data_IF_486679410632
#
_entry.id   IF_486679410632
#
_cell.length_a   1.000
_cell.length_b   1.000
_cell.length_c   1.000
_cell.angle_alpha   90.00
_cell.angle_beta   90.00
_cell.angle_gamma   90.00
#
_symmetry.space_group_name_H-M   'P 1'
#
loop_
_entity.id
_entity.type
_entity.pdbx_description
1 polymer ?
#
# COMPACT_ATOMS: atom_id res chain seq x y z
N UNK A 1 -12.97 -34.64 2.15
CA UNK A 1 -11.48 -34.36 2.01
C UNK A 1 -11.13 -32.77 2.09
N UNK A 2 -11.13 -32.20 2.64
CA UNK A 2 -10.72 -30.53 2.30
C UNK A 2 -9.73 -30.24 1.35
N UNK A 3 -9.61 -29.67 0.48
CA UNK A 3 -8.60 -29.72 -0.25
C UNK A 3 -7.50 -28.84 0.44
N UNK A 4 -5.85 -28.55 1.10
CA UNK A 4 -5.18 -28.06 1.18
C UNK A 4 -4.81 -26.94 0.52
N UNK A 5 -4.99 -27.22 -1.36
CA UNK A 5 -5.02 -26.49 -1.98
C UNK A 5 -6.25 -25.21 -2.05
N UNK A 6 -7.23 -25.21 -1.68
CA UNK A 6 -8.11 -24.09 -1.19
C UNK A 6 -7.49 -23.37 0.01
N UNK A 7 -7.20 -23.94 1.51
CA UNK A 7 -6.82 -23.37 2.34
C UNK A 7 -5.46 -22.57 2.48
N UNK A 8 -4.57 -22.52 1.77
CA UNK A 8 -3.72 -21.70 1.22
C UNK A 8 -3.67 -20.61 0.45
N UNK A 9 -4.72 -20.66 -0.55
CA UNK A 9 -5.17 -19.64 -1.47
C UNK A 9 -6.10 -18.36 -0.49
N UNK A 10 -6.87 -18.74 0.54
CA UNK A 10 -7.69 -18.03 1.13
C UNK A 10 -6.93 -17.47 1.91
N UNK A 11 -5.77 -18.01 2.84
CA UNK A 11 -4.75 -17.25 3.44
C UNK A 11 -3.86 -16.01 2.79
N UNK A 12 -3.66 -16.57 1.58
CA UNK A 12 -2.85 -15.41 0.77
C UNK A 12 -3.59 -14.27 0.58
N UNK A 13 -5.04 -14.63 -0.10
CA UNK A 13 -5.95 -13.16 -0.12
C UNK A 13 -6.23 -12.53 0.91
N UNK A 14 -6.54 -13.06 1.96
CA UNK A 14 -6.77 -12.96 3.48
C UNK A 14 -5.68 -11.49 3.55
N UNK A 15 -4.63 -11.81 3.39
CA UNK A 15 -3.36 -11.36 3.83
C UNK A 15 -3.13 -10.31 3.11
N UNK A 16 -3.13 -10.19 1.65
CA UNK A 16 -3.44 -9.28 0.84
C UNK A 16 -4.17 -8.54 0.43
N UNK A 17 -5.32 -8.86 1.27
CA UNK A 17 -7.04 -7.68 1.48
C UNK A 17 -6.34 -6.77 2.79
N UNK A 18 -5.35 -7.74 4.25
CA UNK A 18 -5.50 -6.79 5.25
C UNK A 18 -3.93 -6.04 4.85
N UNK A 19 -2.62 -6.04 3.92
CA UNK A 19 -2.22 -5.12 4.07
C UNK A 19 -2.75 -3.30 2.64
N UNK A 20 -3.69 -4.09 1.97
CA UNK A 20 -4.83 -3.34 1.20
C UNK A 20 -5.52 -2.51 2.16
N UNK A 21 -6.30 -2.71 3.58
CA UNK A 21 -6.91 -2.28 3.86
C UNK A 21 -5.85 -1.20 4.64
N UNK A 22 -4.87 -1.84 5.14
CA UNK A 22 -3.58 -0.98 5.99
C UNK A 22 -3.34 0.26 5.12
N UNK A 23 -3.06 -0.17 4.03
CA UNK A 23 -2.36 1.02 2.93
C UNK A 23 -3.71 2.21 2.83
N UNK A 24 -4.54 1.84 2.47
CA UNK A 24 -5.51 2.68 2.32
C UNK A 24 -6.22 3.68 3.26
N UNK A 25 -5.60 3.37 4.56
CA UNK A 25 -6.26 3.60 6.11
C UNK A 25 -5.10 5.00 6.15
N UNK A 26 -3.90 3.90 6.02
CA UNK A 26 -2.67 5.17 5.95
C UNK A 26 -2.85 6.29 4.51
N UNK A 27 -3.20 5.77 3.93
CA UNK A 27 -3.72 7.46 2.42
C UNK A 27 -4.75 8.15 2.87
N UNK A 28 -5.77 7.29 3.41
CA UNK A 28 -7.07 8.33 3.77
C UNK A 28 -6.44 9.33 5.09
N UNK A 29 -5.25 9.18 5.75
CA UNK A 29 -4.75 10.36 6.57
C UNK A 29 -4.18 11.45 6.37
N UNK A 30 -4.20 11.14 4.77
CA UNK A 30 -3.52 12.37 3.83
C UNK A 30 -3.80 13.07 2.72
N UNK A 31 -5.57 12.05 2.38
CA UNK A 31 -5.92 12.87 1.70
C UNK A 31 -7.51 12.94 2.36
N UNK A 32 -7.87 14.42 2.23
CA UNK A 32 -9.86 14.29 2.82
C UNK A 32 -10.85 14.04 1.60
N UNK A 33 -10.45 12.15 1.60
CA UNK A 33 -11.61 11.85 0.95
C UNK A 33 -12.07 11.01 1.99
N UNK A 34 -13.53 11.13 1.92
CA UNK A 34 -14.59 10.59 2.51
C UNK A 34 -15.15 9.22 1.76
N UNK A 35 -14.43 9.08 0.88
CA UNK A 35 -14.80 7.80 -0.21
C UNK A 35 -13.82 7.01 -0.43
N UNK A 36 -14.42 5.35 -0.93
CA UNK A 36 -13.29 4.23 -1.17
C UNK A 36 -12.40 4.93 -2.33
N UNK A 37 -11.24 5.37 -2.19
CA UNK A 37 -10.29 5.23 -3.10
C UNK A 37 -9.70 3.95 -3.64
N UNK A 38 -9.41 3.91 -5.10
CA UNK A 38 -9.96 2.59 -5.94
C UNK A 38 -8.07 2.02 -5.72
N UNK A 39 -7.83 0.76 -5.65
CA UNK A 39 -6.37 0.45 -5.75
C UNK A 39 -5.76 1.01 -6.91
N UNK A 40 -5.94 1.44 -7.98
CA UNK A 40 -5.25 1.63 -9.10
C UNK A 40 -5.65 3.34 -9.20
N UNK A 41 -6.24 4.16 -8.58
CA UNK A 41 -6.38 5.99 -8.59
C UNK A 41 -4.99 6.02 -8.59
N UNK A 42 -4.95 7.25 -9.05
CA UNK A 42 -3.87 8.50 -9.31
C UNK A 42 -3.80 9.37 -7.92
N UNK A 43 -3.29 8.55 -6.60
CA UNK A 43 -3.59 9.46 -5.07
C UNK A 43 -2.99 11.37 -5.50
N UNK A 44 -2.05 11.41 -6.32
CA UNK A 44 -1.81 12.94 -6.57
C UNK A 44 -3.34 13.79 -7.71
N UNK A 45 -3.67 12.95 -8.20
CA UNK A 45 -5.02 13.80 -8.45
C UNK A 45 -6.27 13.39 -7.68
N UNK A 46 -5.90 12.95 -6.35
CA UNK A 46 -6.69 13.08 -5.01
C UNK A 46 -6.44 14.10 -4.56
N UNK A 47 -5.20 15.01 -4.71
CA UNK A 47 -4.53 15.58 -3.34
C UNK A 47 -3.48 15.56 -3.20
N UNK A 48 -2.49 14.33 -3.08
CA UNK A 48 -1.74 13.90 -2.76
C UNK A 48 -0.59 15.13 -3.33
N UNK A 49 -0.21 15.82 -2.02
CA UNK A 49 1.04 16.41 -2.74
C UNK A 49 2.41 15.91 -2.42
N UNK A 50 3.68 16.78 -2.39
CA UNK A 50 4.89 16.21 -2.92
C UNK A 50 5.18 15.89 -1.19
N UNK A 51 5.20 16.81 -0.23
CA UNK A 51 5.42 16.66 1.40
C UNK A 51 4.59 15.40 1.68
N UNK A 52 3.16 15.42 1.18
CA UNK A 52 2.42 14.53 1.49
C UNK A 52 3.31 13.03 1.32
N UNK A 53 3.61 13.05 0.05
CA UNK A 53 4.13 11.79 -0.23
C UNK A 53 5.25 10.68 0.20
N UNK A 54 6.35 12.14 0.97
CA UNK A 54 7.08 11.76 1.92
C UNK A 54 6.78 11.78 3.50
N UNK A 55 5.31 11.90 3.90
CA UNK A 55 4.99 11.50 5.42
C UNK A 55 3.91 10.40 4.75
N UNK A 56 3.84 9.59 3.94
CA UNK A 56 3.16 8.61 3.67
C UNK A 56 4.23 7.62 3.39
N UNK A 57 5.86 7.97 2.65
CA UNK A 57 6.72 7.38 3.01
C UNK A 57 6.65 6.51 4.00
N UNK A 58 7.22 7.36 4.50
CA UNK A 58 7.78 7.38 6.73
C UNK A 58 6.62 7.03 7.39
N UNK A 59 5.21 6.86 6.95
CA UNK A 59 3.99 6.24 7.55
C UNK A 59 3.95 4.89 7.11
N UNK A 60 4.49 4.19 6.23
CA UNK A 60 4.37 3.30 5.30
C UNK A 60 5.87 2.58 5.61
N UNK A 61 7.23 3.39 6.40
CA UNK A 61 8.12 2.67 6.85
C UNK A 61 7.42 1.65 8.24
N UNK A 62 6.88 2.77 9.08
CA UNK A 62 7.00 2.91 10.36
C UNK A 62 5.63 1.57 10.51
N UNK A 63 4.71 1.27 9.75
CA UNK A 63 3.26 0.82 9.87
C UNK A 63 3.85 -0.91 9.26
N UNK A 64 5.03 -0.63 8.72
CA UNK A 64 5.27 -2.40 8.32
C UNK A 64 6.45 -2.95 8.71
N UNK A 65 7.24 -2.18 9.30
CA UNK A 65 8.81 -2.14 10.37
C UNK A 65 9.43 -2.86 9.49
N UNK A 66 10.02 -1.36 8.24
CA UNK A 66 10.64 -2.05 7.25
C UNK A 66 11.27 -0.41 6.87
N UNK A 67 12.45 -0.76 5.96
CA UNK A 67 13.14 0.32 5.31
C UNK A 67 13.07 0.28 3.67
N UNK A 68 12.68 1.15 3.25
CA UNK A 68 12.49 1.84 1.96
C UNK A 68 13.88 2.08 1.47
N UNK A 69 14.77 1.45 0.76
CA UNK A 69 16.17 1.70 -0.07
C UNK A 69 15.77 3.25 -1.18
N UNK A 70 16.88 3.77 -0.75
CA UNK A 70 16.81 4.96 -1.90
C UNK A 70 16.78 5.08 -3.45
N UNK A 71 16.88 3.64 -4.02
CA UNK A 71 16.88 3.30 -5.24
C UNK A 71 15.44 3.39 -5.66
N UNK A 72 14.25 2.89 -4.55
CA UNK A 72 13.16 2.90 -4.70
C UNK A 72 12.35 4.18 -4.04
N UNK A 73 12.96 4.91 -3.93
CA UNK A 73 12.43 6.07 -3.38
C UNK A 73 12.05 7.28 -4.46
N UNK A 74 11.43 6.43 -5.50
CA UNK A 74 10.85 6.99 -6.71
C UNK A 74 9.05 7.44 -6.51
N UNK A 75 8.43 8.46 -7.02
CA UNK A 75 7.05 8.85 -7.37
C UNK A 75 6.09 7.45 -7.80
N UNK A 76 6.57 7.30 -8.91
CA UNK A 76 5.79 6.01 -9.12
C UNK A 76 5.71 4.79 -8.52
N UNK A 77 6.83 4.56 -7.68
CA UNK A 77 6.22 3.57 -6.14
C UNK A 77 5.03 3.84 -5.22
N UNK A 78 4.40 5.58 -5.34
CA UNK A 78 3.38 5.84 -4.27
C UNK A 78 2.54 6.44 -4.97
N UNK A 79 2.31 6.24 -6.91
CA UNK A 79 1.43 7.11 -7.10
C UNK A 79 0.02 6.12 -7.07
N UNK A 80 -0.32 5.00 -6.24
CA UNK A 80 -1.59 4.41 -6.16
C UNK A 80 -1.15 3.21 -5.21
N UNK A 81 -2.49 2.68 -4.60
CA UNK A 81 -2.32 1.73 -3.10
C UNK A 81 -1.49 0.74 -4.00
N UNK A 82 -2.09 0.18 -5.26
CA UNK A 82 -1.37 -0.58 -5.94
C UNK A 82 -0.29 -0.88 -5.75
N UNK A 83 0.54 0.18 -6.62
CA UNK A 83 1.87 0.65 -6.71
C UNK A 83 3.08 0.33 -5.02
N UNK A 84 2.32 1.07 -4.27
CA UNK A 84 2.69 0.53 -2.73
C UNK A 84 2.43 -0.54 -2.60
N UNK A 85 1.14 -1.54 -2.78
CA UNK A 85 1.83 -3.05 -2.62
C UNK A 85 2.51 -4.02 -3.19
N UNK A 86 2.53 -3.01 -4.88
CA UNK A 86 3.80 -3.83 -5.38
C UNK A 86 4.87 -3.64 -4.63
N UNK A 87 5.83 -2.49 -3.76
CA UNK A 87 6.40 -2.06 -2.99
C UNK A 87 6.69 -2.83 -2.55
N UNK A 88 5.81 -3.05 -1.36
CA UNK A 88 6.06 -4.29 -0.52
C UNK A 88 6.24 -5.32 -0.46
N UNK A 89 5.86 -5.91 -1.64
CA UNK A 89 6.10 -7.42 -2.08
C UNK A 89 7.25 -6.95 -2.46
N UNK A 90 7.67 -6.32 -3.21
CA UNK A 90 9.45 -6.60 -3.90
C UNK A 90 10.58 -6.67 -2.56
N UNK A 91 10.07 -5.68 -1.24
CA UNK A 91 10.42 -5.86 -0.19
C UNK A 91 11.07 -7.06 0.88
N UNK A 92 9.58 -7.52 0.59
CA UNK A 92 9.49 -8.55 1.55
C UNK A 92 10.16 -10.18 0.94
N UNK A 93 11.04 -10.13 -0.45
CA UNK A 93 11.44 -11.32 -0.45
C UNK A 93 13.01 -10.51 -0.33
#
# INVERSE_FOLDING_TARGET
>A
MSNVATHWRELVDATTLQTSDRISSIVGQFISLHDDVAPNQDLQELGLTSMQMVNLMLSIEAEFDLTIPSSKLVPSNFRSIENIQALLRDLAH
#
